data_IF_632589551279
#
_entry.id   IF_632589551279
#
_cell.length_a   1.000
_cell.length_b   1.000
_cell.length_c   1.000
_cell.angle_alpha   90.00
_cell.angle_beta   90.00
_cell.angle_gamma   90.00
#
_symmetry.space_group_name_H-M   'P 1'
#
loop_
_entity.id
_entity.type
_entity.pdbx_description
1 polymer ?
#
# COMPACT_ATOMS: atom_id res chain seq x y z
N UNK A 1 10.20 26.18 20.59
CA UNK A 1 10.29 25.13 19.94
C UNK A 1 9.08 24.60 19.56
N UNK A 2 8.84 24.38 18.69
CA UNK A 2 7.62 23.92 17.77
C UNK A 2 7.35 22.55 18.16
N UNK A 3 6.47 21.96 19.03
CA UNK A 3 5.82 21.12 19.81
C UNK A 3 5.79 19.29 18.34
N UNK A 4 6.13 20.19 17.17
CA UNK A 4 4.96 19.20 16.26
C UNK A 4 6.33 19.05 15.50
N UNK A 5 7.56 19.59 16.05
CA UNK A 5 9.65 19.07 15.24
C UNK A 5 9.86 17.63 15.75
N UNK A 6 8.90 16.84 16.67
CA UNK A 6 8.73 15.75 17.50
C UNK A 6 7.68 14.74 16.70
N UNK A 7 6.93 14.77 16.28
CA UNK A 7 5.63 14.35 15.70
C UNK A 7 5.54 13.19 14.66
N UNK A 8 5.93 11.84 15.08
CA UNK A 8 6.67 11.09 14.74
C UNK A 8 5.32 10.12 13.92
N UNK A 9 3.97 10.64 14.36
CA UNK A 9 2.51 10.17 13.79
C UNK A 9 1.88 11.16 13.51
N UNK A 10 1.45 10.82 12.22
CA UNK A 10 -0.27 12.24 11.97
C UNK A 10 -1.12 11.27 11.32
N UNK A 11 -2.37 11.00 11.90
CA UNK A 11 -3.89 11.28 11.08
C UNK A 11 -3.78 12.02 10.97
N UNK A 12 -4.37 12.43 9.76
CA UNK A 12 -5.72 13.69 9.14
C UNK A 12 -6.60 12.85 7.83
N UNK A 13 -7.45 14.09 7.85
CA UNK A 13 -8.21 14.25 6.84
C UNK A 13 -8.11 15.68 5.55
N UNK A 14 -7.90 14.84 4.82
CA UNK A 14 -7.80 15.99 3.87
C UNK A 14 -6.30 16.34 3.98
N UNK A 15 -5.08 16.06 4.15
CA UNK A 15 -3.59 16.39 3.90
C UNK A 15 -3.64 18.06 3.38
N UNK A 16 -3.18 18.79 3.32
CA UNK A 16 -2.37 20.05 3.08
C UNK A 16 -1.05 19.10 2.59
N UNK A 17 -0.36 19.54 1.64
CA UNK A 17 1.05 18.86 2.00
C UNK A 17 2.20 19.85 2.41
N UNK A 18 1.48 21.26 2.24
CA UNK A 18 2.19 22.10 3.06
C UNK A 18 2.26 22.34 4.49
N UNK A 19 1.67 21.29 5.39
CA UNK A 19 1.72 20.80 7.04
C UNK A 19 2.99 20.00 7.04
N UNK A 20 3.54 19.45 6.17
CA UNK A 20 4.94 18.32 6.05
C UNK A 20 6.01 18.77 6.35
N UNK A 21 5.99 20.19 6.02
CA UNK A 21 6.97 21.05 6.30
C UNK A 21 7.77 20.93 7.58
N UNK A 22 6.44 21.13 8.69
CA UNK A 22 6.70 21.53 9.74
C UNK A 22 6.53 20.06 10.62
N UNK A 23 6.77 18.64 9.95
CA UNK A 23 7.18 17.94 10.26
C UNK A 23 8.21 17.32 10.15
N UNK A 24 9.15 17.61 10.17
CA UNK A 24 10.21 16.81 9.78
C UNK A 24 10.64 15.47 9.55
N UNK A 25 9.94 14.86 11.24
CA UNK A 25 10.64 13.56 11.60
C UNK A 25 9.69 12.44 11.62
N UNK A 26 8.42 12.89 10.66
CA UNK A 26 7.47 12.19 10.25
C UNK A 26 7.45 10.33 9.87
N UNK A 27 7.19 9.80 10.43
CA UNK A 27 7.65 8.48 9.91
C UNK A 27 6.40 7.79 9.82
N UNK A 28 5.49 7.98 9.74
CA UNK A 28 4.28 7.28 9.91
C UNK A 28 3.02 8.58 9.69
N UNK A 29 2.05 8.46 8.31
CA UNK A 29 1.08 9.02 7.62
C UNK A 29 -0.20 8.20 7.77
N UNK A 30 -1.12 8.69 8.41
CA UNK A 30 -2.80 7.96 7.89
C UNK A 30 -3.42 9.35 7.51
N UNK A 31 -3.77 9.48 6.07
CA UNK A 31 -4.63 10.41 5.56
C UNK A 31 -5.94 9.60 4.65
N UNK A 32 -6.89 10.34 5.36
CA UNK A 32 -8.29 9.91 4.77
C UNK A 32 -8.70 11.18 3.97
N UNK A 33 -9.13 11.05 2.66
CA UNK A 33 -8.90 11.60 1.62
C UNK A 33 -8.42 12.69 1.34
N UNK A 34 -7.21 12.36 0.68
CA UNK A 34 -5.89 12.67 0.26
C UNK A 34 -6.51 13.33 -1.39
N UNK A 35 -6.12 14.19 -1.14
CA UNK A 35 -6.97 14.98 -2.61
C UNK A 35 -5.43 14.53 -3.47
N UNK A 36 -3.93 15.46 -3.17
CA UNK A 36 -2.59 14.63 -4.44
C UNK A 36 -1.57 13.89 -3.58
N UNK A 37 -0.50 13.43 -4.14
CA UNK A 37 0.28 12.62 -3.34
C UNK A 37 1.71 13.52 -3.70
N UNK A 38 1.55 14.04 -4.93
CA UNK A 38 2.66 15.01 -5.11
C UNK A 38 3.14 15.44 -3.84
N UNK A 39 4.79 15.29 -4.02
CA UNK A 39 5.90 15.83 -3.02
C UNK A 39 6.04 15.04 -1.88
N UNK A 40 5.25 14.13 -1.47
CA UNK A 40 5.10 13.46 -0.15
C UNK A 40 6.34 13.03 -0.11
N UNK A 41 7.30 12.59 -0.82
CA UNK A 41 8.73 12.18 -0.59
C UNK A 41 9.49 13.04 -0.21
N UNK A 42 9.35 13.88 -1.37
CA UNK A 42 10.41 15.37 -0.81
C UNK A 42 9.93 15.81 0.52
N UNK A 43 8.93 16.28 0.88
CA UNK A 43 8.33 17.18 2.48
C UNK A 43 8.37 15.95 3.31
N UNK A 44 8.51 14.91 3.40
CA UNK A 44 8.38 13.66 4.33
C UNK A 44 9.46 13.19 4.26
N UNK A 45 10.68 13.07 3.88
CA UNK A 45 11.52 11.66 3.34
C UNK A 45 11.70 10.93 4.39
N UNK A 46 11.65 10.63 6.04
CA UNK A 46 11.68 9.40 6.48
C UNK A 46 10.51 8.50 6.50
N UNK A 47 9.51 9.17 5.61
CA UNK A 47 8.08 8.34 6.15
C UNK A 47 8.57 6.62 5.90
N UNK A 48 7.84 5.82 6.57
CA UNK A 48 8.08 4.23 6.68
C UNK A 48 6.80 3.66 6.41
N UNK A 49 5.51 4.29 6.88
CA UNK A 49 4.68 3.66 6.98
C UNK A 49 3.43 4.61 6.13
N UNK A 50 2.72 4.61 5.20
CA UNK A 50 1.69 5.37 4.51
C UNK A 50 -0.14 4.14 4.82
N UNK A 51 -0.99 4.92 5.57
CA UNK A 51 -2.40 4.53 5.27
C UNK A 51 -3.41 5.54 4.21
N UNK A 52 -3.82 5.47 3.35
CA UNK A 52 -4.49 5.88 2.57
C UNK A 52 -5.96 5.49 2.71
N UNK A 53 -7.01 5.87 2.93
CA UNK A 53 -8.31 5.88 2.74
C UNK A 53 -9.34 7.00 1.70
N UNK A 54 -9.90 6.14 1.09
CA UNK A 54 -11.34 6.88 0.86
C UNK A 54 -10.75 7.91 -0.09
N UNK A 55 -9.59 8.36 -0.75
CA UNK A 55 -9.13 9.20 -1.21
C UNK A 55 -9.42 9.15 -3.11
N UNK A 56 -10.95 9.59 -3.48
CA UNK A 56 -11.38 9.23 -4.79
C UNK A 56 -10.78 10.55 -5.67
N UNK A 57 -10.00 11.30 -5.67
CA UNK A 57 -9.07 11.96 -6.38
C UNK A 57 -7.77 11.49 -6.72
N UNK A 58 -7.51 10.58 -6.11
CA UNK A 58 -5.84 10.37 -6.50
C UNK A 58 -6.56 9.24 -7.69
N UNK A 59 -5.80 9.35 -8.64
CA UNK A 59 -6.13 8.49 -9.89
C UNK A 59 -4.57 7.76 -10.22
N UNK A 60 -3.94 7.95 -9.91
CA UNK A 60 -2.07 6.98 -10.28
C UNK A 60 -1.84 7.45 -8.72
N UNK A 61 -0.21 5.89 -8.29
CA UNK A 61 0.10 6.12 -6.67
C UNK A 61 1.59 6.07 -7.12
N UNK A 62 2.06 6.79 -8.39
CA UNK A 62 3.64 7.55 -8.38
C UNK A 62 3.91 7.75 -7.44
N UNK A 63 3.29 9.12 -7.03
CA UNK A 63 3.97 9.71 -5.58
C UNK A 63 4.60 8.32 -4.21
N UNK A 64 4.10 7.27 -4.41
CA UNK A 64 4.73 5.92 -4.11
C UNK A 64 6.50 6.01 -4.06
N UNK A 65 6.81 6.81 -4.74
CA UNK A 65 7.94 5.93 -5.74
C UNK A 65 9.31 7.01 -5.27
N UNK A 66 8.54 8.28 -4.79
CA UNK A 66 9.51 8.96 -4.44
C UNK A 66 9.65 9.02 -2.44
N UNK A 67 9.20 7.87 -1.84
CA UNK A 67 9.29 7.14 -0.50
C UNK A 67 10.37 6.73 -0.03
N UNK A 68 11.62 6.69 -0.73
CA UNK A 68 12.49 5.63 -0.60
C UNK A 68 12.68 4.62 1.34
N UNK A 69 12.41 5.12 1.48
CA UNK A 69 11.97 4.61 3.44
C UNK A 69 10.88 3.56 3.05
N UNK A 70 10.22 3.52 2.70
CA UNK A 70 8.66 2.78 2.81
C UNK A 70 9.31 1.30 3.40
N UNK A 71 8.01 1.06 4.53
CA UNK A 71 8.39 -0.39 4.49
C UNK A 71 7.21 -0.77 4.55
N UNK A 72 5.82 -0.31 4.87
CA UNK A 72 4.53 -0.24 4.86
C UNK A 72 3.68 0.28 4.40
N UNK A 73 2.73 -0.22 3.62
CA UNK A 73 1.84 0.85 2.75
C UNK A 73 0.05 -0.02 3.14
N UNK A 74 -0.55 0.93 3.49
CA UNK A 74 -1.90 0.55 3.23
C UNK A 74 -3.14 1.48 2.29
N UNK A 75 -3.63 0.88 1.42
CA UNK A 75 -4.64 1.60 0.67
C UNK A 75 -6.14 0.63 0.50
N UNK A 76 -6.65 1.64 1.09
CA UNK A 76 -8.11 1.26 1.13
C UNK A 76 -9.32 2.43 0.31
N UNK A 77 -9.97 1.78 -0.42
CA UNK A 77 -11.15 2.90 -1.57
C UNK A 77 -10.67 3.95 -2.12
N UNK A 78 -9.72 3.29 -2.65
CA UNK A 78 -8.65 4.06 -3.97
C UNK A 78 -9.71 3.74 -5.59
N UNK A 79 -11.33 4.43 -5.22
CA UNK A 79 -11.75 3.85 -6.49
C UNK A 79 -11.58 4.14 -7.59
N UNK A 80 -10.74 5.44 -7.60
CA UNK A 80 -10.54 5.69 -9.44
C UNK A 80 -8.49 5.49 -9.88
N UNK A 81 -8.20 4.39 -9.02
CA UNK A 81 -6.91 3.71 -9.14
C UNK A 81 -7.26 2.76 -10.43
N UNK A 82 -6.67 2.94 -11.25
CA UNK A 82 -6.71 1.72 -11.91
C UNK A 82 -5.28 0.81 -12.62
N UNK A 83 -4.17 1.47 -11.74
CA UNK A 83 -2.80 0.79 -12.44
C UNK A 83 -1.99 0.92 -11.17
N UNK A 84 -1.35 -0.29 -10.69
CA UNK A 84 -0.15 -0.22 -9.58
C UNK A 84 0.90 0.25 -10.58
N UNK A 85 2.06 1.64 -10.11
CA UNK A 85 3.06 1.31 -10.17
C UNK A 85 4.30 0.35 -10.02
N UNK A 86 4.93 -0.23 -10.82
CA UNK A 86 6.11 -0.90 -11.04
C UNK A 86 7.04 -0.05 -8.95
N UNK A 87 6.13 -1.30 -8.14
CA UNK A 87 7.05 -0.97 -7.14
C UNK A 87 8.74 -1.63 -6.31
N UNK A 88 9.23 -2.04 -7.53
CA UNK A 88 10.54 -3.05 -7.48
C UNK A 88 11.28 -1.63 -6.65
N UNK A 89 11.84 -0.69 -6.87
CA UNK A 89 12.81 0.49 -6.40
C UNK A 89 12.09 0.81 -4.93
N UNK A 90 10.79 0.37 -4.29
CA UNK A 90 11.23 -0.11 -3.21
C UNK A 90 11.18 -0.61 -2.21
N UNK A 91 12.61 -0.78 -2.10
CA UNK A 91 13.72 -1.91 -1.62
C UNK A 91 13.40 -2.00 0.19
N UNK A 92 12.91 -1.34 0.80
CA UNK A 92 12.55 -1.07 1.95
C UNK A 92 11.25 -1.91 2.18
N UNK A 93 10.34 -2.43 1.47
CA UNK A 93 8.92 -2.51 1.34
C UNK A 93 9.06 -4.08 2.05
N UNK A 94 8.16 -4.07 2.86
CA UNK A 94 7.99 -5.51 3.49
C UNK A 94 6.55 -5.72 3.56
N UNK A 95 5.58 -4.70 3.92
CA UNK A 95 4.15 -4.97 4.00
C UNK A 95 3.30 -3.99 3.47
N UNK A 96 2.23 -4.54 2.72
CA UNK A 96 1.34 -4.08 1.56
C UNK A 96 -0.03 -4.38 1.74
N UNK A 97 -1.38 -3.78 1.98
CA UNK A 97 -2.44 -3.89 1.90
C UNK A 97 -3.57 -2.84 1.48
N UNK A 98 -4.00 -3.83 0.25
CA UNK A 98 -4.56 -3.10 -0.61
C UNK A 98 -6.52 -3.53 -0.60
N UNK A 99 -7.25 -2.79 -0.65
CA UNK A 99 -8.94 -2.73 0.25
C UNK A 99 -9.60 -1.82 -1.09
N UNK A 100 -10.85 -2.34 -1.17
CA UNK A 100 -11.86 -1.70 -1.61
C UNK A 100 -10.94 -0.84 -2.94
N UNK A 101 -10.19 -1.16 -3.76
CA UNK A 101 -9.86 -0.39 -4.78
C UNK A 101 -10.35 -0.65 -6.40
N UNK A 102 -11.98 -0.28 -6.78
CA UNK A 102 -12.87 -0.92 -7.82
C UNK A 102 -12.36 -1.12 -8.96
N UNK A 103 -11.43 -0.17 -9.21
CA UNK A 103 -11.03 0.12 -10.80
C UNK A 103 -9.91 -0.60 -11.04
N UNK A 104 -8.97 -1.08 -10.35
CA UNK A 104 -7.74 -1.58 -10.06
C UNK A 104 -7.85 -2.70 -11.52
N UNK A 105 -7.18 -2.70 -12.32
CA UNK A 105 -6.74 -3.72 -13.19
C UNK A 105 -5.81 -4.60 -13.27
N UNK A 106 -4.42 -4.30 -12.92
CA UNK A 106 -3.40 -4.95 -12.79
C UNK A 106 -2.43 -4.68 -11.62
N UNK A 107 -2.22 -5.48 -10.85
CA UNK A 107 -1.53 -5.42 -9.78
C UNK A 107 0.32 -5.57 -10.05
N UNK A 108 1.55 -5.43 -9.58
CA UNK A 108 3.00 -5.06 -9.83
C UNK A 108 3.18 -6.48 -10.06
N UNK A 109 4.05 -7.14 -10.81
CA UNK A 109 4.03 -8.17 -11.04
C UNK A 109 5.46 -9.06 -10.22
N UNK A 110 6.15 -7.93 -9.70
CA UNK A 110 7.11 -8.78 -8.64
C UNK A 110 7.31 -7.99 -7.87
N UNK A 111 7.57 -8.18 -6.97
CA UNK A 111 8.80 -7.89 -5.74
C UNK A 111 9.18 -8.66 -4.48
N UNK A 112 10.45 -8.71 -4.52
CA UNK A 112 11.44 -9.41 -3.81
C UNK A 112 11.39 -9.61 -2.52
N UNK A 113 11.38 -8.24 -1.95
CA UNK A 113 11.38 -7.85 -0.46
C UNK A 113 9.98 -8.10 0.17
N UNK A 114 8.83 -8.05 -0.47
CA UNK A 114 7.38 -8.35 0.12
C UNK A 114 7.60 -9.58 1.05
N UNK A 115 6.81 -9.27 2.27
CA UNK A 115 6.45 -10.51 3.07
C UNK A 115 5.19 -10.37 3.87
N UNK A 116 4.44 -9.87 3.68
CA UNK A 116 2.68 -9.38 4.32
C UNK A 116 2.66 -9.04 3.29
N UNK A 117 1.31 -9.95 2.97
CA UNK A 117 0.39 -9.39 1.56
C UNK A 117 -1.08 -9.27 2.02
N UNK A 118 -2.47 -8.06 2.38
CA UNK A 118 -3.36 -8.63 2.35
C UNK A 118 -4.34 -7.75 1.21
N UNK A 119 -5.34 -8.22 1.27
CA UNK A 119 -6.04 -8.15 -0.34
C UNK A 119 -7.34 -8.52 -0.24
N UNK A 120 -8.01 -7.22 -0.99
CA UNK A 120 -9.76 -7.18 -1.03
C UNK A 120 -9.80 -6.55 -2.28
N UNK A 121 -9.19 -7.21 -2.72
CA UNK A 121 -9.35 -6.58 -4.35
C UNK A 121 -10.02 -7.17 -5.45
N UNK A 122 -10.53 -7.03 -6.58
CA UNK A 122 -11.50 -7.80 -7.78
C UNK A 122 -10.25 -9.15 -8.20
N UNK A 123 -11.38 -10.13 -8.32
CA UNK A 123 -10.55 -11.30 -8.54
C UNK A 123 -9.68 -11.49 -9.91
N UNK A 124 -10.01 -10.72 -10.73
CA UNK A 124 -9.60 -10.89 -12.09
C UNK A 124 -7.76 -9.86 -12.00
N UNK A 125 -8.10 -9.22 -10.60
CA UNK A 125 -6.19 -8.17 -10.73
C UNK A 125 -5.62 -9.75 -10.57
N UNK A 126 -6.04 -10.21 -9.63
CA UNK A 126 -5.20 -11.38 -9.05
C UNK A 126 -4.10 -13.08 -9.52
N UNK A 127 -4.60 -12.49 -11.02
CA UNK A 127 -3.84 -14.03 -11.83
C UNK A 127 -2.34 -13.99 -11.66
N UNK A 128 -1.70 -12.58 -11.41
CA UNK A 128 -0.12 -12.63 -11.05
C UNK A 128 0.47 -12.73 -9.68
N UNK A 129 -0.60 -12.70 -9.23
CA UNK A 129 -0.32 -13.31 -7.38
C UNK A 129 0.30 -14.69 -7.39
N UNK A 130 1.52 -14.97 -7.44
CA UNK A 130 1.72 -16.60 -7.48
C UNK A 130 3.08 -15.91 -6.44
N UNK A 131 3.58 -16.73 -6.41
CA UNK A 131 5.05 -17.49 -5.50
C UNK A 131 5.95 -16.89 -5.91
N UNK A 132 6.29 -17.31 -7.57
CA UNK A 132 7.77 -16.68 -8.20
C UNK A 132 7.35 -15.20 -8.12
N UNK A 133 6.55 -14.45 -8.00
CA UNK A 133 6.18 -13.05 -8.15
C UNK A 133 6.29 -12.68 -7.06
N UNK A 134 6.61 -13.50 -5.70
CA UNK A 134 6.51 -12.79 -4.65
C UNK A 134 7.43 -13.87 -3.47
N UNK A 135 8.64 -13.68 -4.04
CA UNK A 135 9.55 -15.36 -3.72
C UNK A 135 9.89 -15.15 -2.20
N UNK A 136 9.82 -14.37 -1.40
CA UNK A 136 9.89 -14.06 0.19
C UNK A 136 8.80 -13.31 1.01
N UNK A 137 7.13 -13.89 0.22
CA UNK A 137 6.05 -14.09 1.23
C UNK A 137 6.12 -15.35 2.07
N UNK A 138 5.72 -14.76 3.15
CA UNK A 138 5.79 -14.84 4.54
C UNK A 138 4.17 -15.25 5.27
N UNK A 139 3.35 -14.17 4.36
CA UNK A 139 2.14 -14.24 5.01
C UNK A 139 1.43 -13.57 3.92
N UNK A 140 0.07 -14.40 3.29
CA UNK A 140 -1.64 -13.63 2.48
C UNK A 140 -2.56 -13.94 2.91
N UNK A 141 -3.26 -13.02 2.93
CA UNK A 141 -4.50 -12.90 3.57
C UNK A 141 -5.33 -12.52 2.56
N UNK A 142 -6.38 -13.11 1.77
CA UNK A 142 -7.55 -12.32 0.73
C UNK A 142 -8.90 -12.29 1.72
N UNK A 143 -9.78 -11.69 1.29
CA UNK A 143 -11.03 -11.34 1.18
C UNK A 143 -12.19 -11.54 -0.04
N UNK A 144 -12.23 -12.28 -0.61
CA UNK A 144 -12.54 -12.01 -2.02
C UNK A 144 -14.43 -12.30 -2.57
N UNK A 145 -14.93 -12.19 -1.01
CA UNK A 145 -16.25 -12.42 -0.84
C UNK A 145 -17.05 -14.18 -0.75
N UNK A 146 -15.96 -14.75 -1.41
CA UNK A 146 -16.84 -16.25 -1.65
C UNK A 146 -15.66 -17.21 -1.11
N UNK A 147 -15.62 -18.50 -0.51
CA UNK A 147 -14.49 -19.03 -0.18
C UNK A 147 -13.65 -19.79 -1.44
N UNK A 148 -14.65 -20.00 -2.55
CA UNK A 148 -14.04 -20.66 -3.84
C UNK A 148 -13.34 -19.73 -4.62
N UNK A 149 -13.23 -18.20 -4.16
CA UNK A 149 -12.60 -16.95 -4.67
C UNK A 149 -10.93 -17.22 -3.79
N UNK A 150 -11.63 -16.84 -2.63
CA UNK A 150 -10.56 -16.86 -1.56
C UNK A 150 -9.52 -18.34 -2.00
N UNK A 151 -10.06 -19.71 -2.36
CA UNK A 151 -8.91 -20.46 -2.39
C UNK A 151 -8.32 -20.35 -3.59
N UNK A 152 -8.96 -20.04 -5.15
CA UNK A 152 -8.36 -19.78 -6.11
C UNK A 152 -7.07 -19.17 -6.16
N UNK A 153 -6.92 -18.30 -5.05
CA UNK A 153 -5.55 -17.38 -4.48
C UNK A 153 -5.08 -17.98 -3.31
N UNK A 154 -5.02 -18.40 -2.49
CA UNK A 154 -4.41 -19.11 -1.78
C UNK A 154 -3.97 -20.05 -1.52
N UNK A 155 -4.61 -21.21 -2.61
CA UNK A 155 -4.11 -22.69 -2.75
C UNK A 155 -2.22 -22.47 -3.96
N UNK A 156 -2.12 -21.39 -4.18
CA UNK A 156 -1.23 -21.30 -4.94
C UNK A 156 0.16 -20.95 -4.12
N UNK A 157 -0.41 -20.53 -2.45
CA UNK A 157 0.80 -20.53 -1.64
C UNK A 157 0.66 -21.25 -0.39
N UNK A 158 -0.06 -22.44 -0.74
CA UNK A 158 -0.30 -23.75 0.72
C UNK A 158 1.03 -24.62 0.42
N UNK A 159 1.64 -24.52 1.55
CA UNK A 159 3.21 -24.81 1.79
C UNK A 159 4.41 -24.06 1.56
N UNK A 160 3.98 -22.93 0.84
CA UNK A 160 5.17 -21.75 0.85
C UNK A 160 5.31 -20.73 1.84
N UNK A 161 3.81 -20.78 2.21
CA UNK A 161 3.37 -19.43 3.16
C UNK A 161 2.62 -19.39 3.81
N UNK A 162 2.13 -18.78 4.97
CA UNK A 162 1.48 -18.44 5.93
C UNK A 162 -0.15 -17.91 5.09
N UNK A 163 -1.24 -18.86 5.30
CA UNK A 163 -2.25 -18.05 4.34
C UNK A 163 -3.41 -18.26 4.78
N UNK A 164 -4.51 -16.66 4.62
CA UNK A 164 -5.32 -16.74 5.59
C UNK A 164 -6.63 -15.64 4.61
N UNK A 165 -7.82 -16.22 5.42
CA UNK A 165 -8.86 -15.32 5.20
C UNK A 165 -9.36 -13.90 6.25
N UNK A 166 -9.45 -12.86 6.18
CA UNK A 166 -9.57 -11.85 7.51
C UNK A 166 -10.89 -10.91 6.81
#
# INVERSE_FOLDING_TARGET
MNKLNRLKRLKIKGLDSNILSCLPNLETLTCFNLKDGAHLGIKAPNLRSIDIYRSPKILNLNFLLDLKELRSIGLEGLSNVEEMPDLSSLHSLTGMSLANMKRLQSFPLYHENLKNLLLQLPFDVLDNIIPENLPNLKHISVNLGSDKKNGMVLDRFKGICEVGIW
#
